data_IF_876956997448
#
_entry.id   IF_876956997448
#
_cell.length_a   1.000
_cell.length_b   1.000
_cell.length_c   1.000
_cell.angle_alpha   90.00
_cell.angle_beta   90.00
_cell.angle_gamma   90.00
#
_symmetry.space_group_name_H-M   'P 1'
#
loop_
_entity.id
_entity.type
_entity.pdbx_description
1 polymer ?
#
# COMPACT_ATOMS: atom_id res chain seq x y z
N UNK A 1 -10.18 -34.09 -61.39
CA UNK A 1 -8.82 -33.49 -61.17
C UNK A 1 -9.47 -32.41 -60.31
N UNK A 2 -9.84 -31.32 -61.00
CA UNK A 2 -9.59 -30.26 -59.35
C UNK A 2 -10.55 -30.76 -57.88
N UNK A 3 -11.28 -30.92 -57.98
CA UNK A 3 -11.85 -31.22 -56.67
C UNK A 3 -10.58 -32.19 -55.79
N UNK A 4 -9.63 -32.53 -56.46
CA UNK A 4 -8.45 -33.20 -55.54
C UNK A 4 -7.92 -32.51 -55.35
N UNK A 5 -7.38 -31.55 -55.87
CA UNK A 5 -6.73 -30.57 -56.11
C UNK A 5 -7.07 -29.12 -54.80
N UNK A 6 -8.18 -28.96 -54.52
CA UNK A 6 -8.54 -28.03 -53.63
C UNK A 6 -8.40 -28.65 -52.01
N UNK A 7 -8.79 -30.27 -52.34
CA UNK A 7 -8.63 -31.09 -50.58
C UNK A 7 -7.51 -30.67 -50.41
N UNK A 8 -6.70 -31.34 -50.80
CA UNK A 8 -4.90 -31.05 -50.78
C UNK A 8 -4.56 -29.41 -50.33
N UNK A 9 -5.09 -28.37 -50.85
CA UNK A 9 -4.73 -27.15 -50.49
C UNK A 9 -5.31 -27.02 -49.34
N UNK A 10 -6.82 -27.14 -49.15
CA UNK A 10 -7.32 -27.01 -47.75
C UNK A 10 -6.72 -27.95 -46.99
N UNK A 11 -6.18 -29.12 -46.97
CA UNK A 11 -5.28 -29.59 -46.04
C UNK A 11 -3.77 -28.83 -45.11
N UNK A 12 -3.32 -28.55 -46.22
CA UNK A 12 -2.55 -27.80 -46.49
C UNK A 12 -2.14 -26.93 -45.41
N UNK A 13 -3.65 -25.42 -45.78
CA UNK A 13 -4.01 -24.42 -45.08
C UNK A 13 -4.37 -24.99 -43.49
N UNK A 14 -4.92 -25.89 -43.40
CA UNK A 14 -5.52 -26.20 -42.17
C UNK A 14 -4.11 -26.66 -41.35
N UNK A 15 -3.39 -27.61 -42.34
CA UNK A 15 -2.36 -27.95 -41.19
C UNK A 15 -1.13 -26.79 -40.85
N UNK A 16 -1.29 -25.69 -41.43
CA UNK A 16 -0.57 -24.79 -41.60
C UNK A 16 -1.40 -23.94 -40.16
N UNK A 17 -2.03 -23.62 -40.58
CA UNK A 17 -3.44 -22.90 -39.22
C UNK A 17 -2.85 -23.82 -38.08
N UNK A 18 -3.02 -25.10 -37.82
CA UNK A 18 -2.70 -25.91 -36.88
C UNK A 18 -1.66 -26.13 -36.23
N UNK A 19 -0.12 -25.57 -36.73
CA UNK A 19 0.48 -25.38 -36.42
C UNK A 19 0.93 -23.84 -35.67
N UNK A 20 0.10 -22.92 -35.94
CA UNK A 20 0.11 -21.48 -35.88
C UNK A 20 -0.59 -21.71 -34.74
N UNK A 21 -1.21 -22.88 -34.26
CA UNK A 21 -2.38 -22.67 -33.44
C UNK A 21 -1.62 -23.01 -31.65
N UNK A 22 -0.21 -24.17 -32.27
CA UNK A 22 0.45 -24.25 -30.96
C UNK A 22 1.53 -23.15 -30.81
N UNK A 23 0.44 -22.35 -29.46
CA UNK A 23 1.08 -21.40 -28.66
C UNK A 23 2.16 -22.35 -28.15
N UNK A 24 3.70 -21.68 -28.44
CA UNK A 24 4.93 -22.62 -27.69
C UNK A 24 4.61 -21.95 -26.37
N UNK A 25 4.01 -22.32 -25.43
CA UNK A 25 4.15 -22.50 -23.61
C UNK A 25 5.04 -22.80 -23.26
N UNK A 26 5.97 -21.82 -23.06
CA UNK A 26 7.12 -22.09 -22.56
C UNK A 26 6.94 -23.27 -21.43
N UNK A 27 7.85 -24.31 -21.94
CA UNK A 27 7.46 -25.40 -20.38
C UNK A 27 8.33 -25.05 -19.30
N UNK A 28 7.60 -25.62 -17.79
CA UNK A 28 8.12 -25.11 -16.87
C UNK A 28 9.28 -26.22 -16.47
N UNK A 29 10.47 -25.69 -15.44
CA UNK A 29 11.61 -26.48 -15.32
C UNK A 29 11.14 -27.72 -14.89
N UNK A 30 11.94 -28.76 -13.94
CA UNK A 30 11.41 -29.97 -13.82
C UNK A 30 10.75 -29.71 -12.23
N UNK A 31 10.83 -28.70 -11.61
CA UNK A 31 10.40 -28.31 -10.41
C UNK A 31 8.99 -27.23 -10.84
N UNK A 32 8.57 -26.82 -11.86
CA UNK A 32 7.09 -25.98 -12.18
C UNK A 32 7.35 -24.67 -11.83
N UNK A 33 8.75 -23.93 -11.41
CA UNK A 33 8.71 -22.66 -10.52
C UNK A 33 9.11 -21.50 -11.60
N UNK A 34 9.71 -21.86 -12.85
CA UNK A 34 10.58 -20.84 -13.71
C UNK A 34 10.81 -21.49 -14.91
N UNK A 35 10.72 -20.74 -15.71
CA UNK A 35 11.05 -20.85 -17.50
C UNK A 35 12.43 -20.37 -17.69
N UNK A 36 13.50 -20.89 -18.27
CA UNK A 36 15.05 -19.93 -18.73
C UNK A 36 14.41 -20.08 -20.19
N UNK A 37 14.09 -19.28 -20.72
CA UNK A 37 13.93 -19.34 -22.47
C UNK A 37 15.10 -18.73 -22.85
N UNK A 38 15.97 -19.69 -23.72
CA UNK A 38 17.42 -19.46 -24.18
C UNK A 38 17.17 -18.28 -25.60
N UNK A 39 17.51 -17.48 -26.05
CA UNK A 39 17.75 -16.76 -27.14
C UNK A 39 18.74 -16.44 -28.02
N UNK A 40 18.72 -16.15 -29.20
CA UNK A 40 20.51 -15.88 -29.68
C UNK A 40 21.02 -15.37 -29.24
N UNK A 41 20.89 -14.07 -28.61
CA UNK A 41 21.30 -13.26 -27.82
C UNK A 41 21.09 -13.10 -26.53
N UNK A 42 20.79 -14.09 -25.35
CA UNK A 42 20.33 -14.42 -24.41
C UNK A 42 19.31 -15.28 -23.71
N UNK A 43 18.92 -14.41 -22.78
CA UNK A 43 18.00 -15.85 -22.05
C UNK A 43 16.74 -14.98 -21.08
N UNK A 44 15.55 -15.34 -21.52
CA UNK A 44 14.25 -14.69 -20.82
C UNK A 44 14.00 -15.54 -19.34
N UNK A 45 13.69 -14.83 -18.33
CA UNK A 45 12.89 -15.43 -17.13
C UNK A 45 11.61 -15.66 -17.28
N UNK A 46 11.20 -16.60 -17.26
CA UNK A 46 9.53 -16.59 -16.88
C UNK A 46 9.60 -17.16 -15.01
N UNK A 47 8.57 -16.52 -14.70
CA UNK A 47 8.12 -17.28 -13.30
C UNK A 47 6.96 -17.47 -13.08
N UNK A 48 6.76 -18.78 -12.23
CA UNK A 48 5.06 -18.90 -11.82
C UNK A 48 4.58 -17.99 -11.23
N UNK A 49 3.30 -18.33 -11.88
CA UNK A 49 2.18 -18.04 -11.10
C UNK A 49 2.02 -17.92 -9.29
N UNK A 50 1.66 -16.94 -8.57
CA UNK A 50 1.35 -16.89 -7.14
C UNK A 50 3.00 -17.05 -6.52
N UNK A 51 3.83 -17.57 -7.03
CA UNK A 51 5.16 -17.08 -6.33
C UNK A 51 5.14 -15.66 -6.40
N UNK A 52 5.41 -14.83 -5.05
CA UNK A 52 6.04 -13.55 -4.65
C UNK A 52 7.11 -13.10 -5.01
N UNK A 53 8.54 -14.15 -4.72
CA UNK A 53 9.75 -13.98 -4.89
C UNK A 53 10.07 -14.76 -5.32
N UNK A 54 11.33 -14.99 -6.20
CA UNK A 54 12.58 -15.79 -6.13
C UNK A 54 14.24 -15.82 -6.52
N UNK A 55 14.64 -16.28 -5.90
CA UNK A 55 16.25 -15.91 -5.84
C UNK A 55 16.74 -17.43 -6.95
N UNK A 56 17.43 -17.25 -7.90
CA UNK A 56 18.13 -18.19 -8.77
C UNK A 56 19.83 -17.57 -8.49
N UNK A 57 20.47 -19.36 -8.46
CA UNK A 57 21.97 -18.81 -8.59
C UNK A 57 22.29 -19.10 -11.16
N UNK A 58 22.64 -18.28 -11.35
CA UNK A 58 22.84 -18.11 -12.33
C UNK A 58 24.68 -18.28 -12.89
N UNK A 59 25.09 -19.91 -13.93
CA UNK A 59 25.73 -20.18 -14.11
C UNK A 59 26.08 -19.82 -15.66
N UNK A 60 27.21 -19.45 -15.76
CA UNK A 60 27.50 -19.67 -17.61
C UNK A 60 28.94 -18.50 -17.66
N UNK A 61 29.63 -18.95 -18.83
CA UNK A 61 30.71 -18.16 -19.14
C UNK A 61 30.27 -16.35 -19.21
N UNK A 62 31.26 -15.41 -18.41
CA UNK A 62 31.33 -14.13 -18.75
C UNK A 62 30.14 -13.27 -18.50
N UNK A 63 28.89 -13.90 -17.45
CA UNK A 63 27.87 -13.36 -16.72
C UNK A 63 28.36 -11.66 -15.71
N UNK A 64 27.51 -11.11 -15.95
CA UNK A 64 27.73 -9.78 -15.49
C UNK A 64 26.29 -9.11 -14.96
N UNK A 65 26.57 -7.93 -14.10
CA UNK A 65 25.49 -7.84 -13.11
C UNK A 65 24.37 -6.56 -14.17
N UNK A 66 25.26 -6.27 -15.34
CA UNK A 66 25.34 -5.31 -16.32
C UNK A 66 24.35 -6.29 -17.22
N UNK A 67 24.43 -7.18 -17.35
CA UNK A 67 24.07 -7.88 -18.15
C UNK A 67 22.25 -8.30 -18.08
N UNK A 68 21.83 -8.00 -16.59
CA UNK A 68 20.09 -8.02 -16.42
C UNK A 68 19.68 -6.38 -16.91
N UNK A 69 18.31 -7.14 -17.18
CA UNK A 69 17.14 -5.98 -17.48
C UNK A 69 16.53 -6.46 -16.70
N UNK A 70 15.72 -5.71 -15.73
CA UNK A 70 14.03 -6.07 -15.62
C UNK A 70 12.99 -5.95 -16.21
N UNK A 71 12.15 -6.78 -16.73
CA UNK A 71 10.89 -6.66 -17.61
C UNK A 71 9.68 -6.04 -17.27
N UNK A 72 9.56 -6.19 -16.10
CA UNK A 72 7.98 -5.50 -15.35
C UNK A 72 8.17 -4.62 -14.08
N UNK A 73 7.26 -4.67 -13.52
CA UNK A 73 7.07 -4.17 -12.30
C UNK A 73 7.75 -4.96 -10.98
N UNK A 74 9.50 -5.49 -10.79
CA UNK A 74 10.38 -6.13 -10.61
C UNK A 74 11.22 -5.16 -9.56
N UNK A 75 11.45 -5.51 -7.80
CA UNK A 75 12.68 -5.23 -7.17
C UNK A 75 13.86 -6.26 -7.61
N UNK A 76 15.28 -5.75 -7.87
CA UNK A 76 16.14 -7.02 -8.29
C UNK A 76 17.70 -6.76 -7.26
N UNK A 77 17.83 -7.60 -6.73
CA UNK A 77 19.07 -7.72 -5.70
C UNK A 77 19.86 -8.82 -6.33
N UNK A 78 21.22 -8.20 -6.61
CA UNK A 78 22.65 -9.14 -7.38
C UNK A 78 23.15 -9.25 -6.06
N UNK A 79 24.23 -10.71 -6.37
CA UNK A 79 25.35 -10.57 -5.78
C UNK A 79 26.09 -11.53 -6.65
N UNK A 80 27.46 -11.39 -6.69
CA UNK A 80 27.94 -12.09 -8.03
C UNK A 80 29.59 -12.35 -6.91
N UNK A 81 29.70 -13.63 -7.15
CA UNK A 81 30.78 -15.15 -7.20
C UNK A 81 32.23 -15.19 -7.85
N UNK A 82 32.51 -14.33 -8.34
CA UNK A 82 33.28 -15.11 -8.98
C UNK A 82 32.81 -15.77 -10.75
N UNK A 83 32.62 -16.79 -10.45
CA UNK A 83 31.46 -17.00 -11.78
C UNK A 83 30.12 -17.68 -11.78
N UNK A 84 29.82 -17.23 -10.65
CA UNK A 84 28.07 -16.98 -10.28
C UNK A 84 27.50 -15.82 -9.86
N UNK A 85 26.27 -15.70 -10.62
CA UNK A 85 25.72 -14.18 -10.46
C UNK A 85 24.16 -15.07 -9.75
N UNK A 86 24.01 -15.05 -8.41
CA UNK A 86 22.89 -14.92 -7.46
C UNK A 86 21.78 -13.79 -8.32
N UNK A 87 20.24 -13.97 -8.22
CA UNK A 87 19.74 -12.56 -8.25
C UNK A 87 18.40 -13.19 -7.55
N UNK A 88 18.14 -12.68 -6.66
CA UNK A 88 16.53 -12.03 -5.66
C UNK A 88 15.45 -11.34 -6.70
N UNK A 89 14.51 -11.95 -7.02
CA UNK A 89 13.69 -11.03 -8.04
C UNK A 89 12.31 -11.00 -7.14
N UNK A 90 11.55 -9.74 -6.65
CA UNK A 90 10.31 -9.80 -6.16
C UNK A 90 9.20 -8.89 -7.24
N UNK A 91 8.17 -9.32 -7.49
CA UNK A 91 7.10 -8.39 -7.72
C UNK A 91 6.67 -7.51 -6.90
N UNK A 92 6.47 -6.42 -7.45
CA UNK A 92 5.66 -4.88 -6.79
C UNK A 92 4.55 -4.82 -8.23
N UNK A 93 3.28 -4.47 -7.03
CA UNK A 93 2.29 -4.70 -8.29
C UNK A 93 1.86 -5.84 -9.36
N UNK A 94 0.86 -5.73 -9.86
CA UNK A 94 0.18 -6.50 -10.59
C UNK A 94 1.45 -7.25 -11.68
N UNK A 95 2.23 -8.10 -11.36
CA UNK A 95 3.40 -8.52 -12.59
C UNK A 95 2.33 -9.54 -13.38
N UNK A 96 2.73 -9.20 -14.30
CA UNK A 96 2.14 -10.81 -15.62
C UNK A 96 2.88 -11.79 -15.63
N UNK A 97 2.91 -13.00 -15.05
CA UNK A 97 3.61 -14.01 -15.18
C UNK A 97 3.29 -14.90 -16.24
N UNK A 98 2.80 -14.50 -17.30
CA UNK A 98 2.43 -14.81 -18.63
C UNK A 98 3.42 -14.34 -19.59
N UNK A 99 4.12 -13.36 -19.14
CA UNK A 99 5.58 -12.25 -19.74
C UNK A 99 6.53 -12.29 -19.06
N UNK A 100 7.92 -12.36 -19.36
CA UNK A 100 9.43 -12.88 -18.85
C UNK A 100 9.34 -11.36 -18.27
N UNK A 101 10.26 -11.60 -16.95
CA UNK A 101 10.40 -10.94 -15.57
C UNK A 101 11.62 -10.51 -15.66
N UNK A 102 12.39 -10.86 -16.52
CA UNK A 102 14.23 -10.85 -16.46
C UNK A 102 14.59 -11.42 -17.69
N UNK A 103 15.42 -10.15 -18.23
CA UNK A 103 16.17 -10.52 -19.89
C UNK A 103 17.45 -10.28 -18.96
N UNK A 104 18.65 -11.70 -19.52
CA UNK A 104 19.52 -11.66 -19.54
C UNK A 104 20.18 -11.48 -20.46
N UNK A 105 21.16 -10.69 -21.10
CA UNK A 105 21.78 -10.06 -21.97
C UNK A 105 23.14 -11.33 -22.58
N UNK A 106 23.13 -12.30 -23.24
CA UNK A 106 24.58 -13.19 -23.10
C UNK A 106 25.11 -13.32 -24.49
N UNK A 107 26.31 -13.19 -25.23
CA UNK A 107 26.73 -13.85 -26.13
C UNK A 107 27.00 -15.26 -26.09
N UNK A 108 26.77 -16.06 -25.07
CA UNK A 108 27.03 -17.36 -25.03
C UNK A 108 26.14 -17.84 -24.16
N UNK A 109 24.43 -17.41 -24.41
CA UNK A 109 23.40 -17.87 -23.88
C UNK A 109 23.32 -19.35 -23.66
N UNK A 110 23.76 -20.38 -25.17
CA UNK A 110 23.68 -21.59 -24.90
C UNK A 110 24.00 -22.47 -23.65
N UNK A 111 25.14 -21.72 -23.13
CA UNK A 111 25.80 -22.16 -22.04
C UNK A 111 25.32 -21.81 -20.22
N UNK A 112 24.51 -21.00 -20.55
CA UNK A 112 24.05 -20.28 -19.32
C UNK A 112 23.04 -21.22 -18.86
N UNK A 113 22.81 -21.51 -17.50
CA UNK A 113 21.76 -22.50 -16.59
C UNK A 113 21.53 -22.18 -15.10
N UNK A 114 20.81 -22.40 -14.36
CA UNK A 114 20.33 -22.03 -12.96
C UNK A 114 20.68 -23.03 -12.48
N UNK A 115 21.88 -22.86 -11.31
CA UNK A 115 22.54 -23.92 -10.91
C UNK A 115 21.30 -24.00 -9.25
N UNK A 116 21.03 -23.12 -8.73
CA UNK A 116 20.18 -22.98 -7.65
C UNK A 116 18.94 -22.42 -7.85
N UNK A 117 17.89 -22.65 -7.10
CA UNK A 117 16.41 -21.93 -6.83
C UNK A 117 15.44 -21.51 -6.19
N UNK A 118 15.64 -20.86 -5.32
CA UNK A 118 14.62 -20.62 -4.28
C UNK A 118 13.30 -19.46 -4.35
N UNK A 119 12.33 -20.21 -3.88
CA UNK A 119 10.67 -19.48 -4.14
C UNK A 119 9.78 -18.83 -2.73
N UNK A 120 9.60 -17.53 -2.97
CA UNK A 120 8.60 -17.62 -1.88
C UNK A 120 7.42 -17.17 -2.36
N UNK A 121 6.47 -18.01 -1.58
CA UNK A 121 4.52 -17.68 -1.59
C UNK A 121 4.38 -16.98 -0.55
N UNK A 122 4.13 -15.40 0.06
CA UNK A 122 3.49 -15.07 1.05
C UNK A 122 1.84 -15.66 1.18
N UNK A 123 1.83 -15.69 2.74
CA UNK A 123 0.31 -16.06 3.13
C UNK A 123 -0.44 -14.74 3.24
N UNK A 124 -1.27 -15.25 2.14
CA UNK A 124 -2.15 -13.71 1.80
C UNK A 124 -3.22 -13.75 2.32
N UNK A 125 -3.20 -14.69 3.57
CA UNK A 125 -4.59 -14.77 4.31
C UNK A 125 -4.35 -15.21 5.59
N UNK A 126 -3.59 -14.71 6.86
CA UNK A 126 -3.93 -15.21 8.48
C UNK A 126 -5.14 -14.62 8.47
N UNK A 127 -6.37 -15.21 8.31
CA UNK A 127 -8.13 -14.99 9.02
C UNK A 127 -7.86 -15.54 10.66
N UNK A 128 -6.70 -15.29 10.89
CA UNK A 128 -7.07 -15.33 12.88
C UNK A 128 -6.90 -14.12 13.51
N UNK A 129 -8.64 -13.98 13.65
CA UNK A 129 -9.32 -12.75 14.29
C UNK A 129 -8.07 -13.17 15.72
N UNK A 130 -7.81 -12.40 15.94
CA UNK A 130 -6.64 -12.06 17.23
C UNK A 130 -7.36 -11.05 17.26
N UNK A 131 -7.69 -10.95 18.91
CA UNK A 131 -8.38 -9.72 19.45
C UNK A 131 -7.18 -8.87 19.06
N UNK A 132 -8.02 -7.78 18.12
CA UNK A 132 -7.04 -6.20 18.04
C UNK A 132 -6.04 -5.63 19.35
N UNK A 133 -5.34 -6.39 19.65
CA UNK A 133 -4.61 -5.66 20.64
C UNK A 133 -4.28 -3.70 19.93
N UNK A 134 -4.31 -2.99 20.41
CA UNK A 134 -4.20 -1.59 20.66
C UNK A 134 -3.14 -1.17 19.81
N UNK A 135 -2.29 -1.79 19.02
CA UNK A 135 -1.09 -1.63 18.27
C UNK A 135 -1.44 -1.15 16.84
N UNK A 136 -1.58 0.25 17.01
CA UNK A 136 -1.55 1.11 15.27
C UNK A 136 -0.97 0.42 14.24
N UNK A 137 -1.49 0.33 12.99
CA UNK A 137 -0.48 -0.01 11.80
C UNK A 137 0.73 0.53 11.65
N UNK A 138 1.70 -0.18 10.96
CA UNK A 138 2.67 0.17 11.04
C UNK A 138 3.29 -0.14 9.07
N UNK A 139 3.87 1.05 8.24
CA UNK A 139 4.15 0.52 7.00
C UNK A 139 5.32 -0.11 6.77
N UNK A 140 5.81 -1.17 7.04
CA UNK A 140 6.39 -1.91 7.12
C UNK A 140 7.30 -2.01 5.81
N UNK A 141 8.58 -1.49 5.80
CA UNK A 141 9.48 -0.99 4.60
C UNK A 141 9.95 0.42 4.70
N UNK A 142 9.01 1.18 5.04
CA UNK A 142 8.97 2.84 5.35
C UNK A 142 10.98 2.72 5.79
N UNK A 143 11.67 2.64 6.02
CA UNK A 143 13.00 2.34 6.26
C UNK A 143 13.73 4.26 6.63
N UNK A 144 12.99 5.46 5.59
CA UNK A 144 13.70 6.33 5.99
C UNK A 144 12.35 7.26 6.79
N UNK A 145 11.08 6.76 7.02
CA UNK A 145 10.45 7.17 8.01
C UNK A 145 9.62 8.02 6.89
N UNK A 146 9.26 8.63 6.10
CA UNK A 146 9.18 9.49 5.11
C UNK A 146 7.52 9.21 4.44
N UNK A 147 6.89 8.12 5.00
CA UNK A 147 5.83 7.89 5.22
C UNK A 147 5.45 7.12 3.32
N UNK A 148 6.19 6.44 2.36
CA UNK A 148 6.45 6.60 1.20
C UNK A 148 7.20 5.44 0.82
N UNK A 149 6.77 4.20 0.58
CA UNK A 149 8.03 2.69 0.26
C UNK A 149 8.20 3.30 -0.56
N UNK A 150 9.92 3.24 -1.34
CA UNK A 150 10.20 4.18 -2.26
C UNK A 150 11.95 3.30 -2.84
N UNK A 151 12.29 4.15 -3.59
CA UNK A 151 13.64 3.23 -4.31
C UNK A 151 14.73 4.07 -3.03
N UNK A 152 14.28 4.85 -2.10
CA UNK A 152 15.09 5.22 -1.03
C UNK A 152 15.30 3.94 -0.02
N UNK A 153 14.22 3.39 0.03
CA UNK A 153 14.06 2.70 1.32
C UNK A 153 14.66 1.08 0.81
N UNK A 154 14.35 0.79 -0.53
CA UNK A 154 15.27 -0.44 -1.76
C UNK A 154 16.63 -0.03 -1.01
N UNK A 155 17.10 1.15 -1.39
CA UNK A 155 18.40 0.95 -1.34
C UNK A 155 19.33 1.15 0.10
N UNK A 156 18.48 1.35 0.69
CA UNK A 156 18.84 1.31 2.51
C UNK A 156 18.76 -0.35 2.55
N UNK A 157 17.73 -1.01 2.36
CA UNK A 157 17.07 -2.21 2.30
C UNK A 157 18.41 -3.50 1.55
N UNK A 158 18.79 -3.53 0.13
CA UNK A 158 19.63 -3.90 -0.71
C UNK A 158 21.13 -4.45 0.04
N UNK A 159 21.87 -3.37 0.54
CA UNK A 159 23.19 -3.78 0.97
C UNK A 159 22.70 -5.07 2.24
N UNK A 160 21.98 -4.67 3.16
CA UNK A 160 21.65 -5.43 3.80
C UNK A 160 21.31 -7.32 3.79
N UNK A 161 20.87 -7.67 2.47
CA UNK A 161 20.16 -8.51 1.80
C UNK A 161 21.25 -9.71 1.94
N UNK A 162 20.89 -11.14 3.01
CA UNK A 162 21.85 -11.73 2.62
C UNK A 162 22.41 -12.03 4.01
N UNK A 163 22.46 -10.57 5.20
CA UNK A 163 23.13 -11.04 6.30
C UNK A 163 22.27 -11.64 7.34
N UNK A 164 23.10 -11.97 8.55
CA UNK A 164 22.17 -12.54 9.61
C UNK A 164 22.95 -11.70 11.00
N UNK A 165 21.94 -11.74 11.99
CA UNK A 165 22.26 -11.71 13.32
C UNK A 165 23.85 -11.95 13.65
N UNK A 166 24.42 -10.89 14.23
CA UNK A 166 26.10 -10.74 14.28
C UNK A 166 26.65 -10.10 13.07
N UNK A 167 26.26 -9.70 12.09
CA UNK A 167 27.01 -8.89 11.16
C UNK A 167 26.77 -7.32 11.20
N UNK A 168 28.02 -6.77 10.75
CA UNK A 168 27.95 -5.60 10.83
C UNK A 168 26.81 -4.60 10.04
N UNK A 169 26.37 -5.74 8.66
CA UNK A 169 25.63 -5.34 7.83
C UNK A 169 23.81 -5.57 8.50
N UNK A 170 23.69 -6.35 9.55
CA UNK A 170 22.97 -6.60 9.39
C UNK A 170 21.98 -5.73 10.63
N UNK A 171 20.99 -5.58 10.06
CA UNK A 171 20.03 -4.58 11.38
C UNK A 171 18.32 -5.14 11.34
N UNK A 172 17.89 -5.14 12.31
CA UNK A 172 16.41 -5.43 12.67
C UNK A 172 15.56 -5.59 11.90
N UNK A 173 15.84 -3.60 11.50
CA UNK A 173 14.36 -3.59 10.74
C UNK A 173 13.97 -3.48 9.18
N UNK A 174 15.34 -4.22 8.86
CA UNK A 174 15.22 -5.61 8.13
C UNK A 174 14.73 -6.95 7.77
N UNK A 175 14.38 -7.35 8.79
CA UNK A 175 14.18 -8.60 9.24
C UNK A 175 12.81 -8.47 9.79
N UNK A 176 11.90 -8.57 8.30
CA UNK A 176 10.20 -8.18 8.43
C UNK A 176 9.47 -9.47 7.75
N UNK A 177 10.18 -10.88 7.46
CA UNK A 177 9.97 -12.05 6.46
C UNK A 177 8.53 -12.61 7.47
N UNK A 178 8.83 -12.81 8.30
CA UNK A 178 7.10 -12.81 9.34
C UNK A 178 6.17 -11.97 9.54
N UNK A 179 6.32 -10.84 8.36
CA UNK A 179 4.86 -10.08 8.99
C UNK A 179 4.04 -10.16 8.35
N UNK A 180 2.74 -9.50 8.99
CA UNK A 180 1.74 -10.11 8.49
C UNK A 180 0.50 -8.51 8.07
N UNK A 181 -0.74 -9.47 7.08
CA UNK A 181 -1.80 -8.30 6.73
C UNK A 181 -2.71 -8.80 8.10
N UNK A 182 -2.87 -8.05 8.99
CA UNK A 182 -3.52 -8.35 9.89
C UNK A 182 -5.03 -7.70 10.08
N UNK A 183 -4.93 -6.51 9.43
CA UNK A 183 -5.91 -5.08 9.55
C UNK A 183 -7.06 -5.41 8.51
N UNK A 184 -8.08 -4.68 8.77
CA UNK A 184 -9.07 -4.07 7.67
C UNK A 184 -9.08 -3.42 7.32
N UNK A 185 -9.74 -2.86 5.99
CA UNK A 185 -10.04 -1.57 5.51
C UNK A 185 -8.68 -1.23 4.74
N UNK A 186 -8.16 -0.22 4.60
CA UNK A 186 -7.13 0.08 3.17
C UNK A 186 -5.73 -0.52 4.03
N UNK A 187 -5.84 -1.11 4.94
CA UNK A 187 -4.51 -1.62 5.69
C UNK A 187 -4.66 -3.44 5.26
N UNK A 188 -5.26 -3.89 4.41
CA UNK A 188 -5.62 -5.31 4.47
C UNK A 188 -4.95 -5.84 3.37
N UNK A 189 -4.10 -4.37 2.74
CA UNK A 189 -3.27 -4.80 1.10
C UNK A 189 -2.08 -4.32 1.56
N UNK A 190 -1.39 -4.10 2.98
CA UNK A 190 -0.23 -3.52 3.15
C UNK A 190 0.22 -4.43 4.62
N UNK A 191 0.88 -4.95 4.20
CA UNK A 191 2.07 -5.92 5.67
C UNK A 191 2.19 -4.51 6.15
N UNK A 192 1.58 -4.87 7.61
CA UNK A 192 1.34 -3.85 8.45
C UNK A 192 1.23 -3.82 9.97
N UNK A 193 1.92 -5.09 10.26
CA UNK A 193 2.19 -5.92 11.79
C UNK A 193 3.23 -6.54 11.88
N UNK A 194 4.50 -5.97 12.23
CA UNK A 194 6.07 -6.47 12.23
C UNK A 194 5.65 -8.03 13.02
N UNK A 195 6.51 -8.84 12.15
CA UNK A 195 6.55 -10.00 12.22
C UNK A 195 7.51 -10.29 13.68
N UNK A 196 8.43 -11.33 14.39
CA UNK A 196 9.18 -11.53 15.21
C UNK A 196 10.01 -12.11 13.49
N UNK A 197 11.68 -11.25 13.89
CA UNK A 197 12.18 -11.21 13.00
C UNK A 197 13.02 -12.64 13.49
N UNK A 198 13.87 -13.21 12.40
CA UNK A 198 14.07 -14.61 12.17
C UNK A 198 15.55 -14.55 12.38
N UNK A 199 16.18 -13.77 12.81
CA UNK A 199 17.65 -13.02 12.50
C UNK A 199 18.50 -13.33 11.52
N UNK A 200 17.72 -13.41 10.39
CA UNK A 200 18.10 -13.13 9.02
C UNK A 200 17.54 -12.43 7.96
N UNK A 201 18.26 -11.50 6.99
CA UNK A 201 17.40 -11.04 6.22
C UNK A 201 17.44 -11.66 5.00
N UNK A 202 16.56 -12.06 4.31
CA UNK A 202 16.64 -13.47 3.20
C UNK A 202 15.26 -12.88 1.90
N UNK A 203 15.39 -13.84 1.52
CA UNK A 203 14.10 -13.63 0.07
C UNK A 203 12.92 -13.66 0.85
N UNK A 204 12.30 -13.90 2.04
CA UNK A 204 11.53 -13.64 2.68
C UNK A 204 10.86 -12.02 3.03
N UNK A 205 12.21 -11.93 3.43
CA UNK A 205 12.23 -10.06 3.86
C UNK A 205 12.08 -9.15 2.54
N UNK A 206 12.88 -9.72 1.78
CA UNK A 206 12.26 -8.96 0.75
C UNK A 206 11.50 -8.91 -0.43
N UNK A 207 10.42 -10.16 -0.26
CA UNK A 207 9.04 -10.62 -0.82
C UNK A 207 8.10 -9.46 -0.12
N UNK A 208 8.49 -9.39 1.65
CA UNK A 208 7.24 -8.22 2.16
C UNK A 208 7.97 -7.11 1.75
N UNK A 209 8.79 -6.63 1.69
CA UNK A 209 9.59 -5.35 1.16
C UNK A 209 8.78 -4.98 -0.25
N UNK A 210 9.31 -5.73 -1.15
CA UNK A 210 8.69 -5.70 -2.40
C UNK A 210 7.06 -5.69 -2.79
N UNK A 211 6.50 -6.17 -2.12
CA UNK A 211 5.05 -6.22 -1.88
C UNK A 211 4.38 -4.81 -1.27
N UNK A 212 4.63 -4.45 -0.57
CA UNK A 212 4.83 -3.14 0.24
C UNK A 212 5.30 -1.87 -0.72
N UNK A 213 6.07 -2.74 -1.53
CA UNK A 213 7.01 -1.06 -2.35
C UNK A 213 5.92 -0.18 -3.49
N UNK A 214 5.72 1.14 -3.39
CA UNK A 214 5.11 1.91 -3.87
C UNK A 214 3.62 2.34 -2.62
N UNK A 215 3.54 1.57 -1.92
CA UNK A 215 2.73 2.13 -1.17
C UNK A 215 3.17 3.36 -0.30
N UNK A 216 1.83 4.23 0.60
CA UNK A 216 2.09 5.14 1.07
C UNK A 216 1.24 4.62 2.70
N UNK A 217 1.73 5.50 3.78
CA UNK A 217 1.44 5.81 4.42
C UNK A 217 -0.46 6.39 4.31
N UNK A 218 -1.57 5.56 3.92
CA UNK A 218 -2.81 5.62 3.71
C UNK A 218 -3.40 7.18 3.95
N UNK A 219 -3.11 7.41 5.52
CA UNK A 219 -3.76 8.73 5.77
C UNK A 219 -2.87 10.12 5.27
N UNK A 220 -1.66 10.10 4.89
CA UNK A 220 -0.76 11.24 4.55
C UNK A 220 -1.70 12.11 3.38
N UNK A 221 -2.01 13.03 3.44
CA UNK A 221 -2.04 14.54 2.68
C UNK A 221 -3.38 14.98 3.06
N UNK A 222 -3.89 15.71 1.87
CA UNK A 222 -4.84 16.81 2.38
C UNK A 222 -6.33 16.21 2.40
N UNK A 223 -6.91 16.47 3.11
CA UNK A 223 -8.29 15.97 3.64
C UNK A 223 -9.43 17.50 3.98
N UNK A 224 -10.57 16.92 2.87
CA UNK A 224 -11.61 18.40 2.94
C UNK A 224 -12.71 17.64 3.84
N UNK A 225 -13.28 18.11 4.57
CA UNK A 225 -14.16 17.83 5.95
C UNK A 225 -15.31 18.97 4.91
N UNK A 226 -16.48 17.96 5.30
CA UNK A 226 -17.54 18.90 5.23
C UNK A 226 -18.86 18.40 6.62
N UNK A 227 -19.16 19.64 7.48
CA UNK A 227 -20.49 19.13 8.69
C UNK A 227 -21.16 19.99 8.55
N UNK A 228 -22.33 19.62 9.57
CA UNK A 228 -23.37 20.41 10.25
C UNK A 228 -23.16 19.98 11.47
N UNK A 229 -23.99 21.30 11.65
CA UNK A 229 -24.23 21.30 13.39
C UNK A 229 -25.70 21.89 13.88
N UNK A 230 -26.37 21.39 14.93
CA UNK A 230 -27.53 21.39 14.94
C UNK A 230 -27.81 21.54 16.54
N UNK A 231 -28.31 22.65 16.89
CA UNK A 231 -27.71 22.23 18.18
C UNK A 231 -28.59 23.68 19.33
N UNK A 232 -29.54 23.18 20.00
CA UNK A 232 -30.01 24.59 21.37
C UNK A 232 -28.68 25.48 21.94
N UNK A 233 -28.43 26.74 21.84
CA UNK A 233 -27.53 27.31 22.49
C UNK A 233 -28.28 28.20 23.52
N UNK A 234 -28.05 28.07 24.82
CA UNK A 234 -28.10 29.53 25.69
C UNK A 234 -27.88 30.52 25.46
N UNK A 235 -26.80 31.17 24.11
CA UNK A 235 -25.99 32.11 23.95
C UNK A 235 -27.04 32.84 22.52
N UNK A 236 -27.38 32.24 21.82
CA UNK A 236 -28.07 32.85 20.47
C UNK A 236 -29.27 31.59 20.26
N UNK A 237 -29.83 30.99 21.17
CA UNK A 237 -31.07 30.04 20.79
C UNK A 237 -30.74 28.70 20.07
N UNK A 238 -31.46 28.61 18.96
CA UNK A 238 -31.54 27.35 18.03
C UNK A 238 -30.44 27.80 16.93
N UNK A 239 -29.29 27.13 17.07
CA UNK A 239 -27.99 27.56 15.84
C UNK A 239 -28.15 26.20 14.81
N UNK A 240 -28.26 26.76 13.68
CA UNK A 240 -27.93 25.65 12.76
C UNK A 240 -26.58 26.11 11.74
N UNK A 241 -25.62 25.26 11.58
CA UNK A 241 -24.34 26.09 10.46
C UNK A 241 -23.96 24.33 9.73
N UNK A 242 -23.62 24.89 8.82
CA UNK A 242 -22.85 24.13 7.94
C UNK A 242 -21.21 24.55 8.12
N UNK A 243 -20.33 23.80 7.88
CA UNK A 243 -18.71 24.05 7.78
C UNK A 243 -18.18 23.47 6.36
N UNK A 244 -16.97 24.04 5.99
CA UNK A 244 -16.13 23.06 5.23
C UNK A 244 -14.66 23.49 6.41
N UNK A 245 -13.93 22.45 5.91
CA UNK A 245 -12.23 22.60 6.55
C UNK A 245 -11.65 21.77 5.25
N UNK A 246 -10.16 22.02 5.57
CA UNK A 246 -8.87 21.12 5.01
C UNK A 246 -8.10 21.06 5.92
N UNK A 247 -7.69 19.53 6.36
CA UNK A 247 -6.70 19.14 7.08
C UNK A 247 -5.72 18.77 6.69
N UNK A 248 -4.42 19.07 6.32
CA UNK A 248 -2.99 18.61 6.05
C UNK A 248 -2.46 17.54 7.06
N UNK A 249 -2.04 16.17 6.56
CA UNK A 249 -1.53 15.28 7.27
C UNK A 249 -0.06 15.36 6.36
N UNK A 250 0.67 15.82 7.12
CA UNK A 250 2.44 15.87 6.64
C UNK A 250 3.10 15.36 7.37
N UNK A 251 2.57 14.90 8.82
CA UNK A 251 3.92 13.95 9.68
C UNK A 251 3.44 12.63 9.78
N UNK A 252 4.45 12.06 10.55
CA UNK A 252 5.20 10.34 9.99
C UNK A 252 5.15 9.60 11.15
N UNK A 253 5.04 10.51 12.50
CA UNK A 253 4.83 9.97 13.39
C UNK A 253 3.36 10.01 13.80
N UNK A 254 1.92 9.13 14.26
CA UNK A 254 0.35 9.61 14.74
C UNK A 254 0.18 10.61 15.33
N UNK A 255 0.95 11.41 15.78
CA UNK A 255 0.74 12.78 15.99
C UNK A 255 0.35 13.81 15.45
N UNK A 256 -0.63 13.32 14.28
CA UNK A 256 -1.41 14.40 12.92
C UNK A 256 -1.70 15.24 13.80
N UNK A 257 -1.31 15.82 13.70
CA UNK A 257 -1.68 17.40 13.68
C UNK A 257 -1.23 18.94 12.17
N UNK A 258 -2.52 19.57 12.53
CA UNK A 258 -2.11 20.18 11.33
C UNK A 258 -3.60 21.34 11.50
N UNK A 259 -3.24 22.95 11.38
CA UNK A 259 -4.39 23.72 11.45
C UNK A 259 -5.19 23.02 10.76
N UNK A 260 -7.10 23.36 11.34
CA UNK A 260 -8.17 23.06 10.87
C UNK A 260 -8.65 24.71 10.85
N UNK A 261 -8.58 25.12 9.16
CA UNK A 261 -9.55 26.36 8.82
C UNK A 261 -11.05 25.83 8.82
N UNK A 262 -11.95 25.83 9.63
CA UNK A 262 -13.27 25.78 9.03
C UNK A 262 -14.16 26.95 8.71
N UNK A 263 -14.42 27.01 7.64
CA UNK A 263 -15.68 28.11 7.10
C UNK A 263 -16.86 27.83 7.46
N UNK A 264 -17.76 28.18 8.16
CA UNK A 264 -18.92 28.11 8.71
C UNK A 264 -19.61 29.34 8.68
N UNK A 265 -21.09 28.41 7.91
CA UNK A 265 -22.28 29.60 7.93
C UNK A 265 -23.47 29.12 9.12
N UNK A 266 -24.03 30.22 9.54
CA UNK A 266 -24.86 30.32 10.98
C UNK A 266 -25.90 30.70 10.79
N UNK A 267 -27.37 30.10 11.00
CA UNK A 267 -28.19 31.13 11.19
C UNK A 267 -29.36 30.87 12.81
N UNK A 268 -29.23 32.05 13.35
CA UNK A 268 -29.49 31.91 14.60
C UNK A 268 -30.77 32.77 14.90
N UNK A 269 -31.54 32.96 15.99
CA UNK A 269 -32.38 33.79 16.71
C UNK A 269 -31.96 34.75 17.77
N UNK A 270 -31.97 35.66 17.14
CA UNK A 270 -31.68 36.93 18.41
C UNK A 270 -32.75 36.92 19.80
N UNK A 271 -32.03 37.58 20.47
CA UNK A 271 -33.08 37.92 21.86
C UNK A 271 -34.18 38.22 21.86
N UNK A 272 -34.26 39.35 20.35
CA UNK A 272 -35.37 40.10 20.10
C UNK A 272 -36.28 38.90 18.90
N UNK A 273 -36.03 38.01 19.14
CA UNK A 273 -36.78 37.13 18.24
C UNK A 273 -36.70 37.43 16.66
N UNK A 274 -35.40 38.06 16.21
CA UNK A 274 -34.82 37.99 14.71
C UNK A 274 -33.95 37.03 14.43
N UNK A 275 -33.90 36.20 13.12
CA UNK A 275 -33.05 35.58 12.54
C UNK A 275 -31.91 36.14 11.89
N UNK A 276 -30.85 36.12 11.80
CA UNK A 276 -29.76 36.45 11.49
C UNK A 276 -29.35 35.50 10.79
N UNK A 277 -28.33 35.84 10.06
CA UNK A 277 -26.87 35.35 9.05
C UNK A 277 -25.80 35.55 9.57
N UNK A 278 -24.88 34.91 10.04
CA UNK A 278 -23.37 35.36 9.96
C UNK A 278 -22.38 33.91 9.05
N UNK A 279 -21.63 34.19 8.51
CA UNK A 279 -20.49 33.90 8.13
C UNK A 279 -19.29 33.99 8.86
N UNK A 280 -18.60 33.28 9.80
CA UNK A 280 -17.31 32.96 10.49
C UNK A 280 -16.60 31.76 10.18
N UNK A 281 -15.22 32.31 10.29
CA UNK A 281 -14.05 31.29 10.37
C UNK A 281 -13.53 31.07 11.65
N UNK A 282 -13.44 29.78 12.21
CA UNK A 282 -12.94 29.09 12.98
C UNK A 282 -11.41 28.56 12.80
N UNK A 283 -10.70 28.98 13.57
CA UNK A 283 -9.39 28.11 13.20
C UNK A 283 -9.73 27.10 14.67
N UNK A 284 -9.24 25.85 14.42
CA UNK A 284 -9.08 25.09 15.73
C UNK A 284 -7.08 25.15 15.62
N UNK A 285 -6.56 25.78 16.75
CA UNK A 285 -5.41 25.49 17.21
C UNK A 285 -4.67 24.91 17.41
N UNK A 286 -5.15 23.65 17.59
CA UNK A 286 -3.99 22.08 17.68
C UNK A 286 -4.96 21.08 17.53
N UNK A 287 -5.44 20.48 16.65
CA UNK A 287 -6.11 18.91 16.16
C UNK A 287 -5.15 18.02 16.72
N UNK A 288 -5.92 16.96 17.65
CA UNK A 288 -5.07 15.69 17.51
C UNK A 288 -5.84 14.88 16.86
N UNK A 289 -5.17 13.67 16.16
CA UNK A 289 -6.21 13.00 15.11
C UNK A 289 -5.36 11.55 15.33
N UNK A 290 -6.63 10.51 15.80
CA UNK A 290 -6.41 9.34 15.85
C UNK A 290 -6.91 8.43 14.87
N UNK A 291 -6.48 7.17 14.22
CA UNK A 291 -6.67 6.61 13.10
C UNK A 291 -6.80 5.35 13.58
N UNK A 292 -8.09 4.29 14.02
CA UNK A 292 -8.24 2.89 14.61
C UNK A 292 -8.46 2.10 13.21
N UNK A 293 -7.74 1.98 12.20
CA UNK A 293 -7.83 0.62 11.08
C UNK A 293 -9.48 1.15 10.37
N UNK A 294 -10.78 1.26 10.69
CA UNK A 294 -11.77 1.79 10.31
C UNK A 294 -12.26 2.45 11.05
N UNK A 295 -12.39 2.76 11.96
CA UNK A 295 -12.11 4.56 12.97
C UNK A 295 -11.14 5.86 12.97
N UNK A 296 -12.19 6.70 12.56
CA UNK A 296 -11.12 8.44 12.19
C UNK A 296 -11.78 8.78 13.61
N UNK A 297 -10.78 9.33 14.91
CA UNK A 297 -10.94 10.50 15.87
C UNK A 297 -10.21 11.73 15.76
N UNK A 298 -10.76 12.63 15.93
CA UNK A 298 -10.55 13.83 15.78
C UNK A 298 -10.85 14.78 17.14
N UNK A 299 -9.52 15.00 18.09
CA UNK A 299 -10.09 16.07 19.36
C UNK A 299 -9.34 17.51 19.22
N UNK A 300 -9.76 17.99 19.50
CA UNK A 300 -9.46 19.66 19.67
C UNK A 300 -9.98 20.54 20.32
N UNK A 301 -9.57 21.89 20.57
CA UNK A 301 -10.31 22.98 21.05
C UNK A 301 -10.58 24.27 20.21
N UNK A 302 -11.91 24.58 20.00
CA UNK A 302 -12.23 25.88 19.57
C UNK A 302 -12.30 26.94 20.53
N UNK A 303 -12.35 28.31 20.40
CA UNK A 303 -12.51 29.82 20.88
C UNK A 303 -13.80 30.09 20.39
N UNK A 304 -15.10 30.74 21.61
CA UNK A 304 -16.25 30.49 20.84
C UNK A 304 -15.85 32.49 20.60
N UNK A 305 -16.17 33.37 19.10
CA UNK A 305 -15.64 34.12 18.52
C UNK A 305 -16.57 35.55 19.31
N UNK A 306 -17.09 35.23 19.75
CA UNK A 306 -17.54 36.50 21.18
C UNK A 306 -17.69 36.64 21.93
N UNK A 307 -17.40 35.98 22.66
CA UNK A 307 -17.02 35.77 24.50
C UNK A 307 -15.47 35.03 24.73
N UNK A 308 -14.83 34.42 23.12
CA UNK A 308 -13.73 33.65 23.78
C UNK A 308 -13.48 32.43 24.73
N UNK A 309 -15.01 32.29 25.09
CA UNK A 309 -14.74 30.91 25.64
C UNK A 309 -14.38 29.53 25.26
N UNK A 310 -13.40 28.79 25.52
CA UNK A 310 -13.10 27.47 24.67
C UNK A 310 -13.97 26.24 25.26
N UNK A 311 -14.09 25.45 24.11
CA UNK A 311 -14.58 24.35 23.88
C UNK A 311 -14.28 23.13 23.61
N UNK A 312 -13.97 21.81 24.31
CA UNK A 312 -13.17 20.83 23.71
C UNK A 312 -14.43 20.10 22.51
N UNK A 313 -14.25 19.75 21.35
CA UNK A 313 -14.22 18.91 20.27
C UNK A 313 -13.72 17.59 20.15
N UNK A 314 -14.97 16.90 19.56
CA UNK A 314 -14.78 14.90 19.51
C UNK A 314 -15.51 15.06 17.93
N UNK A 315 -14.89 14.49 17.29
CA UNK A 315 -15.06 14.25 16.33
C UNK A 315 -14.98 12.60 15.80
N UNK A 316 -15.98 12.39 15.80
CA UNK A 316 -15.90 10.71 15.85
C UNK A 316 -16.22 10.14 14.39
N UNK A 317 -16.15 9.06 13.57
CA UNK A 317 -16.08 8.64 12.17
C UNK A 317 -15.60 7.24 11.75
N UNK A 318 -16.58 6.85 10.95
CA UNK A 318 -16.03 5.44 10.41
C UNK A 318 -15.51 5.44 9.10
N UNK A 319 -14.43 4.66 9.17
CA UNK A 319 -13.21 4.68 7.26
C UNK A 319 -14.58 4.06 6.73
N UNK A 320 -15.24 4.36 5.87
CA UNK A 320 -15.51 3.37 4.19
C UNK A 320 -13.88 3.31 3.60
N UNK A 321 -14.40 2.45 2.83
CA UNK A 321 -12.84 2.29 2.18
C UNK A 321 -13.82 1.46 0.31
N UNK A 322 -13.13 2.56 -1.09
CA UNK A 322 -13.57 2.28 -1.87
C UNK A 322 -12.54 2.17 -2.93
N UNK A 323 -12.10 0.87 -3.10
CA UNK A 323 -10.80 0.85 -4.17
C UNK A 323 -10.11 1.15 -3.54
N UNK A 324 -9.21 2.23 -3.93
CA UNK A 324 -7.90 2.82 -3.01
C UNK A 324 -8.73 4.41 -2.54
N UNK A 325 -9.59 4.32 -2.33
CA UNK A 325 -10.30 5.98 -1.58
C UNK A 325 -10.73 5.66 -0.63
N UNK A 326 -10.35 6.74 0.52
CA UNK A 326 -11.03 6.63 2.16
C UNK A 326 -11.77 7.70 2.13
N UNK A 327 -13.03 7.30 3.29
CA UNK A 327 -13.84 8.17 3.67
C UNK A 327 -14.43 7.98 4.67
N UNK A 328 -13.99 9.13 5.34
CA UNK A 328 -14.80 8.94 6.74
C UNK A 328 -15.77 9.99 7.00
N UNK A 329 -16.66 9.03 7.68
CA UNK A 329 -17.98 9.57 7.69
C UNK A 329 -18.74 9.08 8.70
N UNK A 330 -19.34 9.92 9.25
CA UNK A 330 -20.43 9.92 10.72
C UNK A 330 -21.69 9.67 10.88
N UNK A 331 -22.55 9.01 9.55
CA UNK A 331 -23.39 8.90 9.36
C UNK A 331 -23.83 7.44 9.66
N UNK A 332 -22.77 6.62 10.50
CA UNK A 332 -23.32 5.11 10.50
C UNK A 332 -24.26 5.30 11.49
N UNK A 333 -24.71 3.88 11.10
CA UNK A 333 -26.12 3.79 12.34
C UNK A 333 -25.95 3.03 13.79
N UNK A 334 -24.75 3.86 14.35
CA UNK A 334 -24.34 4.12 15.77
C UNK A 334 -24.42 4.75 16.74
N UNK A 335 -24.73 5.17 17.74
CA UNK A 335 -25.32 6.45 18.68
C UNK A 335 -23.53 6.95 19.09
N UNK A 336 -22.52 6.15 18.88
CA UNK A 336 -21.14 6.54 19.12
C UNK A 336 -20.16 7.95 17.94
N UNK A 337 -20.94 8.06 16.79
CA UNK A 337 -20.36 8.93 15.83
C UNK A 337 -21.24 10.40 15.46
N UNK A 338 -19.97 11.34 15.18
CA UNK A 338 -20.86 12.56 14.95
C UNK A 338 -19.81 13.65 15.65
N UNK A 339 -20.36 14.44 15.94
CA UNK A 339 -19.24 16.28 16.20
C UNK A 339 -19.67 15.77 17.89
N UNK A 340 -19.04 16.36 18.58
CA UNK A 340 -19.25 16.27 19.90
C UNK A 340 -18.79 16.95 20.95
N UNK A 341 -19.40 17.99 21.63
CA UNK A 341 -18.54 18.78 22.89
C UNK A 341 -18.39 17.95 24.15
N UNK A 342 -17.31 18.01 24.48
CA UNK A 342 -17.13 17.09 25.29
C UNK A 342 -17.29 17.65 27.06
N UNK A 343 -17.85 18.81 27.30
CA UNK A 343 -18.02 19.04 28.99
C UNK A 343 -19.27 20.27 28.51
N UNK A 344 -20.28 19.70 28.78
CA UNK A 344 -20.86 18.14 28.51
C UNK A 344 -20.79 17.68 27.61
N UNK A 345 -20.75 16.36 27.59
CA UNK A 345 -20.28 15.62 26.46
C UNK A 345 -22.07 15.56 25.50
N UNK A 346 -21.75 16.18 24.89
CA UNK A 346 -23.46 16.09 23.50
C UNK A 346 -22.99 16.27 22.24
N UNK A 347 -23.67 15.15 21.34
CA UNK A 347 -23.96 15.27 19.75
C UNK A 347 -24.28 16.28 19.63
N UNK A 348 -23.92 17.27 18.90
CA UNK A 348 -24.20 18.52 18.05
C UNK A 348 -24.56 18.43 16.50
N UNK A 349 -23.55 17.32 15.81
CA UNK A 349 -23.73 17.27 14.38
C UNK A 349 -22.93 15.82 14.03
N UNK A 350 -22.90 16.21 12.55
CA UNK A 350 -22.46 14.68 11.77
C UNK A 350 -21.75 15.87 11.17
N UNK A 351 -20.67 14.93 9.94
CA UNK A 351 -19.58 15.58 9.24
C UNK A 351 -19.19 13.73 8.09
N UNK A 352 -18.59 14.68 7.14
CA UNK A 352 -18.14 13.38 6.18
C UNK A 352 -16.40 14.05 5.51
N UNK A 353 -15.70 13.93 5.27
CA UNK A 353 -14.97 13.79 4.73
C UNK A 353 -13.75 12.78 3.46
N UNK A 354 -13.06 13.51 2.67
CA UNK A 354 -12.65 12.94 1.23
C UNK A 354 -11.29 13.51 1.40
N UNK A 355 -10.43 12.59 0.98
CA UNK A 355 -8.86 12.68 0.37
C UNK A 355 -9.07 13.41 -0.62
#
# INVERSE_FOLDING_TARGET
MKRMTYIVFISIVVTMLMASCVGHFPRFDQSGRYILQRLPDGAELYVREGIDAIEITLVGEGLKIEDLSPLQGVLIITRSNHSDLTVAISGFRNVDFSRPVLLISSEHAAGMAISKCDTIVLNRISNSYWKQNSVDPELIGDYNGDGYITLSDFASFAPAYGFSEGSQEYDEKFDVGASEKQYSGIWQKIFSVPGAPDGSITLADFAVFANNYGFANPYLGTWNFTGTIDYESSTYGYVKATGTGTLEINQQNWEMSGPVEITASSTYTDEDGNVKFEEFSIEIDSVDIVFISTEMTITGSMANPVNGTKYDILMKGKLRVEGNAIFPESSGTGEGYGIFLINPVRKIGEWTAHK
#
